data_IF_651979926216
#
_entry.id   IF_651979926216
#
_cell.length_a   1.000
_cell.length_b   1.000
_cell.length_c   1.000
_cell.angle_alpha   90.00
_cell.angle_beta   90.00
_cell.angle_gamma   90.00
#
_symmetry.space_group_name_H-M   'P 1'
#
loop_
_entity.id
_entity.type
_entity.pdbx_description
1 polymer ?
#
# COMPACT_ATOMS: atom_id res chain seq x y z
N UNK A 1 -14.17 -6.67 11.54
CA UNK A 1 -13.94 -7.35 10.25
C UNK A 1 -12.36 -6.80 9.95
N UNK A 2 -11.74 -7.95 9.51
CA UNK A 2 -10.46 -8.13 8.65
C UNK A 2 -10.65 -7.58 7.01
N UNK A 3 -10.51 -6.43 7.05
CA UNK A 3 -10.20 -6.36 5.57
C UNK A 3 -10.04 -7.02 4.21
N UNK A 4 -10.85 -6.99 3.38
CA UNK A 4 -10.36 -8.37 2.24
C UNK A 4 -9.44 -8.21 1.63
N UNK A 5 -8.37 -9.06 1.12
CA UNK A 5 -7.63 -8.91 -0.14
C UNK A 5 -7.85 -7.26 -1.02
N UNK A 6 -7.05 -6.62 -1.51
CA UNK A 6 -7.69 -6.26 -2.64
C UNK A 6 -8.19 -5.14 -2.36
N UNK A 7 -8.74 -4.86 -1.00
CA UNK A 7 -9.55 -3.37 -0.86
C UNK A 7 -8.56 -2.38 -0.30
N UNK A 8 -8.73 -1.20 -0.41
CA UNK A 8 -8.18 -0.26 -0.72
C UNK A 8 -7.67 0.49 0.97
N UNK A 9 -6.73 0.15 1.57
CA UNK A 9 -6.17 0.63 2.73
C UNK A 9 -6.58 2.48 3.01
N UNK A 10 -5.48 2.57 1.74
CA UNK A 10 -5.22 4.02 1.54
C UNK A 10 -4.72 4.64 0.40
N UNK A 11 -5.33 6.14 -0.11
CA UNK A 11 -6.25 6.79 0.63
C UNK A 11 -7.37 6.25 0.70
N UNK A 12 -8.50 6.81 1.49
CA UNK A 12 -9.84 6.88 1.40
C UNK A 12 -10.26 7.23 -0.13
N UNK A 13 -11.37 6.34 -0.30
CA UNK A 13 -11.86 6.27 -1.77
C UNK A 13 -12.76 7.09 -2.39
N UNK A 14 -12.50 8.33 -2.55
CA UNK A 14 -12.79 9.77 -2.71
C UNK A 14 -12.79 10.24 -4.15
N UNK A 15 -13.25 10.58 -5.24
CA UNK A 15 -12.97 11.49 -6.36
C UNK A 15 -11.87 12.08 -6.56
N UNK A 16 -11.51 13.44 -5.72
CA UNK A 16 -10.54 14.11 -5.14
C UNK A 16 -9.04 12.68 -5.12
N UNK A 17 -9.38 12.09 -4.39
CA UNK A 17 -7.86 11.16 -3.87
C UNK A 17 -7.74 10.69 -4.52
N UNK A 18 -8.38 9.74 -5.67
CA UNK A 18 -8.22 8.83 -6.88
C UNK A 18 -7.73 9.98 -7.68
N UNK A 19 -7.77 11.13 -7.80
CA UNK A 19 -7.31 11.63 -8.95
C UNK A 19 -5.78 12.72 -8.66
N UNK A 20 -5.44 13.15 -7.10
CA UNK A 20 -4.38 14.06 -6.79
C UNK A 20 -3.48 13.17 -6.72
N UNK A 21 -3.91 11.57 -5.63
CA UNK A 21 -3.15 10.83 -5.25
C UNK A 21 -2.59 9.82 -6.60
N UNK A 22 -1.39 9.84 -6.75
CA UNK A 22 -0.74 8.97 -7.40
C UNK A 22 -0.61 7.63 -7.57
N UNK A 23 -0.76 6.83 -6.35
CA UNK A 23 -0.69 5.77 -5.42
C UNK A 23 -1.52 5.42 -4.14
N UNK A 24 -1.51 4.24 -4.25
CA UNK A 24 -2.46 3.57 -3.13
C UNK A 24 -1.59 2.72 -2.70
N UNK A 25 -2.24 1.91 -1.41
CA UNK A 25 -1.87 1.15 -0.36
C UNK A 25 -4.06 -0.44 -0.35
N UNK A 26 -3.63 -1.13 -0.95
CA UNK A 26 -4.42 -2.08 -0.92
C UNK A 26 -4.38 -3.12 -0.07
N UNK A 27 -4.94 -3.90 0.66
CA UNK A 27 -4.57 -4.64 1.73
C UNK A 27 -4.54 -5.67 1.07
N UNK A 28 -3.06 -6.63 1.30
CA UNK A 28 -2.94 -7.73 0.72
C UNK A 28 -3.30 -9.21 1.53
N UNK A 29 -2.86 -10.19 1.31
CA UNK A 29 -3.43 -11.40 2.04
C UNK A 29 -2.93 -11.34 3.49
N UNK A 30 -3.88 -11.69 4.31
CA UNK A 30 -3.81 -12.17 5.61
C UNK A 30 -2.46 -13.19 5.44
N UNK A 31 -1.49 -12.77 6.47
CA UNK A 31 -0.45 -13.24 7.01
C UNK A 31 -0.42 -14.24 8.52
N UNK A 32 -0.20 -15.16 8.69
CA UNK A 32 0.05 -15.65 9.90
C UNK A 32 0.42 -14.82 11.21
N UNK A 33 -0.02 -14.79 12.39
CA UNK A 33 0.33 -14.26 13.31
C UNK A 33 0.19 -12.44 13.34
N UNK A 34 1.15 -12.00 13.92
CA UNK A 34 0.32 -10.13 13.74
C UNK A 34 1.23 -9.76 12.97
N UNK A 35 0.99 -10.16 11.53
CA UNK A 35 1.52 -9.43 10.72
C UNK A 35 0.51 -8.86 9.29
N UNK A 36 0.61 -7.71 9.15
CA UNK A 36 -0.70 -7.15 8.16
C UNK A 36 0.29 -6.77 6.18
N UNK A 37 -0.04 -7.55 5.51
CA UNK A 37 0.47 -7.51 4.27
C UNK A 37 -0.31 -6.19 3.43
N UNK A 38 0.68 -5.20 2.79
CA UNK A 38 -0.23 -4.08 1.72
C UNK A 38 0.42 -4.47 0.23
N UNK A 39 -0.02 -3.93 -0.66
CA UNK A 39 -0.16 -3.79 -1.92
C UNK A 39 0.18 -2.32 -2.50
N UNK A 40 1.22 -1.87 -2.78
CA UNK A 40 1.10 -0.38 -3.43
C UNK A 40 0.82 -0.96 -5.28
N UNK A 41 0.36 0.17 -5.27
CA UNK A 41 -0.05 0.10 -6.78
C UNK A 41 -0.37 1.59 -6.95
N UNK A 42 -0.17 1.96 -8.79
CA UNK A 42 -0.97 3.21 -9.09
C UNK A 42 -1.81 3.35 -9.22
N UNK A 43 -2.22 4.43 -9.25
CA UNK A 43 -3.45 5.00 -9.63
C UNK A 43 -3.92 5.62 -10.82
N UNK A 44 -4.94 4.12 -11.11
CA UNK A 44 -5.39 4.49 -12.76
C UNK A 44 -6.59 5.81 -12.91
N UNK A 45 -7.15 6.29 -11.86
CA UNK A 45 -7.63 7.59 -11.74
C UNK A 45 -7.14 8.81 -11.72
N UNK A 46 -5.23 9.14 -11.65
CA UNK A 46 -4.81 9.58 -11.38
C UNK A 46 -4.91 11.34 -12.62
N UNK A 47 -4.60 12.23 -12.31
CA UNK A 47 -4.78 13.57 -13.18
C UNK A 47 -3.58 13.69 -13.74
N UNK A 48 -2.10 13.14 -12.91
CA UNK A 48 -0.76 12.78 -14.03
C UNK A 48 -0.86 12.03 -14.50
N UNK A 49 -0.82 12.52 -16.29
CA UNK A 49 -1.46 11.12 -16.84
C UNK A 49 -0.35 10.56 -17.39
N UNK A 50 1.15 10.49 -16.85
CA UNK A 50 1.94 9.57 -16.98
C UNK A 50 1.72 8.06 -16.18
N UNK A 51 1.19 8.36 -15.42
CA UNK A 51 0.85 7.76 -13.86
C UNK A 51 -0.16 7.23 -14.12
N UNK A 52 -1.34 7.82 -14.77
CA UNK A 52 -2.37 7.72 -15.37
C UNK A 52 -2.66 6.19 -16.19
N UNK A 53 -1.46 6.79 -17.64
CA UNK A 53 -1.28 5.68 -18.52
C UNK A 53 -0.77 4.70 -18.18
N UNK A 54 0.17 4.82 -17.23
CA UNK A 54 0.81 3.40 -17.11
C UNK A 54 -0.04 2.32 -15.84
N UNK A 55 -0.81 3.36 -14.75
CA UNK A 55 -1.59 2.24 -13.86
C UNK A 55 -3.05 1.89 -15.10
N UNK A 56 -3.43 2.32 -16.24
CA UNK A 56 -4.29 1.85 -17.09
C UNK A 56 -3.84 0.61 -17.67
N UNK A 57 -2.85 0.46 -18.04
CA UNK A 57 -2.02 -0.72 -18.68
C UNK A 57 -2.31 -2.49 -17.80
N UNK A 58 -2.08 -1.98 -16.78
CA UNK A 58 -2.19 -3.13 -15.60
C UNK A 58 -2.70 -2.16 -14.72
N UNK A 59 -3.76 -2.51 -14.09
CA UNK A 59 -4.57 -1.83 -13.21
C UNK A 59 -4.61 -2.49 -11.91
N UNK A 60 -4.37 -3.67 -12.17
CA UNK A 60 -3.92 -4.68 -10.87
C UNK A 60 -2.79 -4.83 -10.42
N UNK A 61 -1.83 -4.45 -11.44
CA UNK A 61 -0.26 -4.30 -10.90
C UNK A 61 0.11 -3.74 -9.57
N UNK A 62 0.66 -5.15 -8.71
CA UNK A 62 1.55 -4.73 -7.92
C UNK A 62 3.12 -4.27 -8.37
N UNK A 63 3.09 -2.87 -7.40
CA UNK A 63 4.48 -2.10 -7.94
C UNK A 63 5.31 -2.85 -6.88
N UNK A 64 4.56 -2.85 -5.21
CA UNK A 64 5.35 -3.88 -4.69
C UNK A 64 4.30 -3.74 -3.14
N UNK A 65 5.31 -4.48 -2.55
CA UNK A 65 4.39 -5.57 -1.12
C UNK A 65 5.15 -5.18 -0.14
N UNK A 66 5.02 -5.23 0.97
CA UNK A 66 5.42 -5.72 2.07
C UNK A 66 4.71 -5.61 3.64
N UNK A 67 5.13 -6.45 4.34
CA UNK A 67 4.61 -6.44 5.94
C UNK A 67 4.74 -5.81 6.74
N UNK A 68 3.45 -5.39 7.73
CA UNK A 68 3.75 -4.34 8.53
C UNK A 68 3.55 -5.59 9.93
N UNK A 69 3.93 -5.02 10.93
CA UNK A 69 4.31 -6.21 12.36
C UNK A 69 2.96 -5.11 13.22
N UNK A 70 1.68 -6.09 14.03
CA UNK A 70 0.87 -4.89 14.59
C UNK A 70 1.13 -5.59 15.75
N UNK A 71 2.23 -5.03 16.31
CA UNK A 71 2.37 -5.30 17.96
C UNK A 71 1.30 -4.41 18.91
N UNK A 72 0.73 -4.83 19.94
CA UNK A 72 -0.47 -4.54 20.52
C UNK A 72 -0.05 -3.12 21.34
N UNK A 73 1.00 -3.25 21.96
CA UNK A 73 1.76 -2.55 23.03
C UNK A 73 2.83 -1.87 22.50
N UNK A 74 3.47 -1.21 21.33
CA UNK A 74 4.87 -1.13 20.88
C UNK A 74 5.23 0.22 21.75
N UNK A 75 6.62 0.11 22.13
CA UNK A 75 6.92 1.84 22.68
C UNK A 75 7.05 2.74 21.49
N UNK A 76 7.73 3.74 21.61
CA UNK A 76 7.63 5.06 20.65
C UNK A 76 8.38 4.53 19.57
N UNK A 77 9.68 4.07 19.92
CA UNK A 77 10.58 3.52 19.38
C UNK A 77 10.43 2.56 18.53
N UNK A 78 9.70 1.42 19.07
CA UNK A 78 9.48 0.08 18.15
C UNK A 78 8.43 0.97 16.99
N UNK A 79 7.51 1.60 17.20
CA UNK A 79 6.46 1.78 16.34
C UNK A 79 7.29 2.55 15.06
N UNK A 80 8.50 3.32 15.53
CA UNK A 80 9.00 3.86 14.73
C UNK A 80 9.80 3.25 13.41
N UNK A 81 10.38 2.33 14.31
CA UNK A 81 11.28 1.17 13.45
C UNK A 81 10.20 0.27 12.76
N UNK A 82 9.12 -0.01 13.13
CA UNK A 82 8.22 -0.90 12.18
C UNK A 82 7.57 -0.27 11.35
N UNK A 83 7.36 1.17 11.32
CA UNK A 83 7.10 2.11 9.97
C UNK A 83 7.98 2.16 9.13
N UNK A 84 9.34 2.87 9.61
CA UNK A 84 10.46 2.81 8.71
C UNK A 84 10.97 2.19 7.97
N UNK A 85 10.91 0.47 8.54
CA UNK A 85 11.18 -0.47 7.95
C UNK A 85 10.11 -1.12 7.47
N UNK A 86 9.00 -0.34 7.31
CA UNK A 86 7.86 -1.41 6.20
C UNK A 86 8.04 -0.23 4.90
N UNK A 87 8.61 1.19 4.71
CA UNK A 87 8.88 1.92 3.78
C UNK A 87 9.95 1.83 3.37
N UNK A 88 10.72 0.77 4.18
CA UNK A 88 12.41 0.39 3.30
C UNK A 88 11.91 -0.85 2.96
N UNK A 89 11.26 -1.81 3.18
CA UNK A 89 10.60 -2.92 2.84
C UNK A 89 9.96 -2.66 1.30
N UNK A 90 8.92 -1.45 0.95
CA UNK A 90 8.43 -1.22 0.00
C UNK A 90 9.18 -0.71 -1.32
N UNK A 91 10.56 0.28 -1.11
CA UNK A 91 11.47 0.34 -1.76
C UNK A 91 12.14 -0.74 -1.99
N UNK A 92 12.72 -1.08 -1.18
CA UNK A 92 13.80 -2.61 -1.95
C UNK A 92 12.63 -3.43 -2.87
N UNK A 93 11.45 -3.63 -2.44
CA UNK A 93 10.49 -4.75 -3.21
C UNK A 93 10.06 -4.19 -4.67
N UNK A 94 10.53 -3.15 -4.70
CA UNK A 94 10.25 -2.25 -6.06
C UNK A 94 10.16 -3.32 -7.17
N UNK A 95 8.86 -3.63 -7.57
CA UNK A 95 9.28 -4.79 -8.94
C UNK A 95 9.36 -3.41 -10.65
N UNK A 96 10.82 -3.98 -11.05
CA UNK A 96 10.83 -3.36 -12.42
C UNK A 96 9.90 -3.72 -13.53
#
# INVERSE_FOLDING_TARGET
>A
MASASGVRAVPARTTTNDETIGCRLDFGPKLAGDKRQYNFQLNKNARNTSVKKLAQKNSHKVWSEAEIQQKSEPTDSESKTIVEGFFDKLESNMKT
#
